data_IF_517220711360
#
_entry.id   IF_517220711360
#
_cell.length_a   1.000
_cell.length_b   1.000
_cell.length_c   1.000
_cell.angle_alpha   90.00
_cell.angle_beta   90.00
_cell.angle_gamma   90.00
#
_symmetry.space_group_name_H-M   'P 1'
#
loop_
_entity.id
_entity.type
_entity.pdbx_description
1 polymer ?
#
# COMPACT_ATOMS: atom_id res chain seq x y z
N UNK A 1 12.93 -1.90 -1.76
CA UNK A 1 11.26 -1.70 -1.21
C UNK A 1 11.46 -2.58 0.17
N UNK A 2 10.88 -2.09 0.95
CA UNK A 2 10.45 -2.54 2.38
C UNK A 2 8.93 -2.75 2.50
N UNK A 3 8.72 -4.34 2.68
CA UNK A 3 7.04 -4.51 3.14
C UNK A 3 7.32 -4.36 4.46
N UNK A 4 5.74 -3.00 5.52
CA UNK A 4 6.22 -2.99 6.66
C UNK A 4 4.64 -3.47 6.96
N UNK A 5 4.21 -3.78 6.65
CA UNK A 5 2.99 -4.99 7.27
C UNK A 5 2.13 -5.42 5.75
N UNK A 6 1.69 -6.94 6.63
CA UNK A 6 0.38 -7.38 5.43
C UNK A 6 -0.24 -8.28 6.48
N UNK A 7 -1.45 -8.19 6.37
CA UNK A 7 -2.00 -9.61 5.05
C UNK A 7 -3.45 -9.71 5.21
N UNK A 8 -4.09 -9.64 3.89
CA UNK A 8 -5.59 -10.14 3.07
C UNK A 8 -5.94 -11.62 3.88
N UNK A 9 -6.78 -11.75 4.25
CA UNK A 9 -8.69 -11.30 3.18
C UNK A 9 -9.58 -12.17 3.77
N UNK A 10 -10.77 -11.59 4.41
CA UNK A 10 -11.71 -12.29 4.82
C UNK A 10 -12.30 -12.52 6.44
N UNK A 11 -12.77 -12.87 6.86
CA UNK A 11 -13.46 -13.10 8.41
C UNK A 11 -12.72 -13.97 9.38
N UNK A 12 -11.88 -14.84 8.78
CA UNK A 12 -11.03 -15.17 9.38
C UNK A 12 -9.45 -14.80 9.98
N UNK A 13 -9.38 -13.34 10.04
CA UNK A 13 -8.35 -13.05 9.46
C UNK A 13 -8.01 -11.77 10.78
N UNK A 14 -7.14 -12.00 11.91
CA UNK A 14 -6.44 -11.77 12.74
C UNK A 14 -5.34 -10.92 11.95
N UNK A 15 -4.98 -9.89 12.44
CA UNK A 15 -3.75 -9.06 12.33
C UNK A 15 -2.55 -8.88 13.41
N UNK A 16 -1.52 -9.06 12.96
CA UNK A 16 -0.48 -9.01 13.71
C UNK A 16 0.47 -8.28 13.06
N UNK A 17 0.37 -6.94 12.94
CA UNK A 17 1.11 -5.45 12.56
C UNK A 17 1.82 -5.11 14.01
N UNK A 18 3.60 -5.68 13.66
CA UNK A 18 4.29 -5.03 14.75
C UNK A 18 4.46 -2.91 14.53
N UNK A 19 3.94 -2.84 13.54
CA UNK A 19 3.51 -1.32 13.10
C UNK A 19 3.05 -0.45 14.29
N UNK A 20 3.64 0.62 14.68
CA UNK A 20 2.99 1.76 15.50
C UNK A 20 3.33 2.78 14.55
N UNK A 21 2.24 3.91 15.07
CA UNK A 21 2.45 5.46 14.82
C UNK A 21 3.67 6.06 15.68
N UNK A 22 3.89 7.30 15.44
CA UNK A 22 4.55 7.87 16.76
C UNK A 22 3.83 8.22 17.66
N UNK A 23 3.03 8.32 17.85
CA UNK A 23 2.43 7.81 19.83
C UNK A 23 1.88 6.76 20.03
N UNK A 24 2.56 5.71 19.07
CA UNK A 24 2.59 4.00 19.97
C UNK A 24 1.01 3.68 19.41
N UNK A 25 0.32 4.12 18.67
CA UNK A 25 -0.80 3.65 18.71
C UNK A 25 -0.74 2.34 17.47
N UNK A 26 -1.40 1.09 17.45
CA UNK A 26 -1.39 0.13 16.38
C UNK A 26 -1.49 0.96 15.64
N UNK A 27 -0.81 0.40 14.30
CA UNK A 27 -1.05 0.66 13.12
C UNK A 27 -2.41 -0.56 12.14
N UNK A 28 -3.57 -0.12 12.33
CA UNK A 28 -4.68 -1.36 11.98
C UNK A 28 -4.82 -1.09 10.18
N UNK A 29 -4.99 -2.50 9.85
CA UNK A 29 -6.09 -2.23 8.49
C UNK A 29 -7.36 -1.73 7.95
N UNK A 30 -7.94 -1.87 9.25
CA UNK A 30 -9.41 -1.24 9.31
C UNK A 30 -9.25 0.36 8.93
N UNK A 31 -8.35 1.19 9.51
CA UNK A 31 -7.93 2.18 9.99
C UNK A 31 -7.96 3.00 8.59
N UNK A 32 -7.47 2.36 7.36
CA UNK A 32 -7.12 3.65 6.32
C UNK A 32 -8.47 4.93 6.28
N UNK A 33 -9.67 4.27 6.50
CA UNK A 33 -10.96 4.89 6.21
C UNK A 33 -11.54 5.63 7.63
N UNK A 34 -10.94 5.28 8.98
CA UNK A 34 -11.11 5.27 10.19
C UNK A 34 -9.97 6.36 11.11
N UNK A 35 -8.85 5.88 10.29
CA UNK A 35 -7.68 6.93 10.57
C UNK A 35 -8.14 8.01 9.60
N UNK A 36 -8.82 8.89 9.68
CA UNK A 36 -9.36 10.00 9.33
C UNK A 36 -7.89 10.50 9.18
N UNK A 37 -7.80 11.76 8.19
CA UNK A 37 -6.53 12.91 8.76
C UNK A 37 -6.00 12.95 10.04
N UNK A 38 -6.63 12.82 11.16
CA UNK A 38 -6.50 13.17 12.45
C UNK A 38 -4.63 12.15 12.57
N UNK A 39 -4.70 11.24 12.47
CA UNK A 39 -3.35 10.52 12.88
C UNK A 39 -2.17 10.56 11.80
N UNK A 40 -2.66 10.89 10.37
CA UNK A 40 -1.74 11.89 9.21
C UNK A 40 -1.47 12.92 10.08
N UNK A 41 -1.86 13.44 10.50
CA UNK A 41 -1.99 15.60 10.53
C UNK A 41 -0.88 15.49 12.02
N UNK A 42 -0.70 14.16 13.14
CA UNK A 42 -0.11 14.03 13.83
C UNK A 42 1.62 13.17 14.20
N UNK A 43 1.10 12.29 13.20
CA UNK A 43 2.36 11.23 12.99
C UNK A 43 3.46 12.03 11.88
N UNK A 44 4.94 12.01 11.91
CA UNK A 44 5.53 12.09 10.64
C UNK A 44 6.47 10.82 10.30
N UNK A 45 6.33 9.61 10.96
CA UNK A 45 6.90 8.37 10.78
C UNK A 45 5.57 7.37 11.17
N UNK A 46 6.11 5.70 10.83
CA UNK A 46 5.90 4.96 11.81
C UNK A 46 6.89 3.86 11.99
N UNK A 47 6.70 3.38 13.18
CA UNK A 47 7.83 2.72 13.93
C UNK A 47 7.40 1.09 13.71
N UNK A 48 8.18 0.36 12.70
CA UNK A 48 8.06 -1.05 12.35
C UNK A 48 9.49 -1.62 12.77
N UNK A 49 9.36 -2.81 13.79
CA UNK A 49 10.24 -3.31 14.36
C UNK A 49 11.30 -2.57 14.76
N UNK A 50 11.21 -1.35 15.38
CA UNK A 50 11.98 -0.50 16.16
C UNK A 50 12.70 0.70 15.24
N UNK A 51 12.42 0.52 13.53
CA UNK A 51 13.09 1.30 13.26
C UNK A 51 11.84 2.49 12.34
N UNK A 52 12.08 3.80 11.95
CA UNK A 52 11.59 4.62 11.65
C UNK A 52 11.01 4.74 9.87
N UNK A 53 9.98 4.81 9.51
CA UNK A 53 9.55 5.05 8.15
C UNK A 53 8.52 6.36 7.92
N UNK A 54 9.56 7.57 7.34
CA UNK A 54 8.46 8.62 6.83
C UNK A 54 6.91 7.73 6.24
N UNK A 55 6.30 8.73 6.92
CA UNK A 55 4.32 8.74 6.26
C UNK A 55 4.06 8.79 4.90
N UNK A 56 4.98 10.03 4.61
CA UNK A 56 4.82 10.56 3.02
C UNK A 56 5.04 9.54 2.03
N UNK A 57 6.18 8.51 2.34
CA UNK A 57 6.38 7.73 1.87
C UNK A 57 6.10 6.13 1.62
N UNK A 58 4.81 5.83 2.49
CA UNK A 58 4.71 4.47 2.83
C UNK A 58 3.16 4.86 1.98
N UNK A 59 3.32 3.94 0.79
CA UNK A 59 2.17 3.30 0.42
C UNK A 59 0.89 2.47 0.74
N UNK A 60 -0.49 2.88 0.80
CA UNK A 60 -1.72 1.84 1.39
C UNK A 60 -2.42 1.55 0.07
N UNK A 61 -2.14 0.38 -0.05
CA UNK A 61 -2.75 -0.62 -1.39
C UNK A 61 -4.33 -0.49 -1.46
N UNK A 62 -4.92 0.16 -0.35
CA UNK A 62 -6.11 0.65 -0.43
C UNK A 62 -7.43 -0.80 0.06
N UNK A 63 -6.94 -1.60 0.63
CA UNK A 63 -7.67 -2.83 1.14
C UNK A 63 -7.97 -2.44 2.12
N UNK A 64 -9.03 -3.57 3.18
CA UNK A 64 -8.98 -3.22 4.82
C UNK A 64 -8.13 -4.44 4.69
N UNK A 65 -7.22 -4.61 4.17
CA UNK A 65 -5.85 -5.83 4.56
C UNK A 65 -4.69 -5.06 3.80
N UNK A 66 -4.49 -3.71 3.61
CA UNK A 66 -3.85 -3.15 2.84
C UNK A 66 -2.00 -4.16 3.15
N UNK A 67 -1.28 -3.89 1.94
CA UNK A 67 0.19 -4.17 2.00
C UNK A 67 0.79 -2.17 2.25
N UNK A 68 1.02 -2.37 3.54
CA UNK A 68 2.05 -1.19 3.76
C UNK A 68 3.47 -1.52 3.02
N UNK A 69 3.35 -0.06 2.04
CA UNK A 69 5.04 -0.52 1.19
C UNK A 69 5.41 0.93 1.22
N UNK A 70 7.14 0.84 1.79
CA UNK A 70 7.28 2.11 1.92
C UNK A 70 8.39 2.40 0.30
N UNK A 71 8.16 3.20 0.03
CA UNK A 71 8.82 3.53 -0.97
C UNK A 71 10.09 4.15 -0.76
N UNK A 72 11.55 4.16 -1.58
CA UNK A 72 12.55 4.36 -1.59
C UNK A 72 12.90 6.38 -2.26
N UNK A 73 14.00 6.42 -2.18
CA UNK A 73 13.70 8.08 -3.07
C UNK A 73 14.05 8.27 -4.57
N UNK A 74 12.95 8.43 -5.25
CA UNK A 74 12.46 8.35 -6.27
C UNK A 74 11.80 7.08 -7.24
N UNK A 75 11.16 6.54 -6.23
CA UNK A 75 10.30 5.53 -7.03
C UNK A 75 8.69 5.87 -6.28
N UNK A 76 7.98 5.66 -7.15
CA UNK A 76 6.71 5.56 -7.90
C UNK A 76 5.93 4.54 -7.58
N UNK A 77 4.39 4.85 -7.07
CA UNK A 77 3.29 3.57 -7.28
C UNK A 77 2.41 4.00 -8.32
N UNK A 78 2.43 3.00 -9.38
CA UNK A 78 1.38 3.00 -10.65
C UNK A 78 0.43 1.80 -10.33
N UNK A 79 -0.85 1.92 -9.91
CA UNK A 79 -2.17 1.16 -9.49
C UNK A 79 -2.81 0.76 -10.95
N UNK A 80 -2.44 -0.38 -11.33
CA UNK A 80 -3.48 -0.73 -12.89
C UNK A 80 -4.60 -1.64 -12.33
N UNK A 81 -5.66 -1.47 -12.86
CA UNK A 81 -6.99 -2.08 -13.66
C UNK A 81 -6.63 -3.84 -13.69
N UNK A 82 -7.66 -4.51 -13.27
CA UNK A 82 -7.75 -5.87 -13.91
C UNK A 82 -7.28 -5.91 -15.17
N UNK A 83 -7.99 -5.12 -16.22
CA UNK A 83 -7.63 -5.29 -17.42
C UNK A 83 -6.43 -4.72 -17.94
N UNK A 84 -5.45 -4.53 -16.85
CA UNK A 84 -3.62 -4.11 -16.56
C UNK A 84 -3.61 -3.23 -17.44
N UNK A 85 -4.46 -1.67 -17.07
CA UNK A 85 -4.10 -0.60 -17.37
C UNK A 85 -4.30 0.10 -15.97
N UNK A 86 -3.23 1.66 -16.06
CA UNK A 86 -3.57 2.37 -14.94
C UNK A 86 -4.05 3.26 -14.97
N UNK A 87 -5.14 3.42 -13.60
CA UNK A 87 -6.13 4.40 -12.93
C UNK A 87 -5.47 5.59 -13.35
N UNK A 88 -4.66 5.84 -13.15
CA UNK A 88 -4.31 7.34 -12.98
C UNK A 88 -4.04 7.72 -14.11
N UNK A 89 -3.87 7.25 -15.53
CA UNK A 89 -3.10 8.20 -17.15
C UNK A 89 -3.77 7.05 -17.98
N UNK A 90 -3.95 5.37 -17.45
CA UNK A 90 -4.55 4.91 -18.60
C UNK A 90 -3.53 4.13 -19.38
N UNK A 91 -2.34 4.06 -19.21
CA UNK A 91 -1.42 3.22 -19.96
C UNK A 91 -1.33 1.78 -19.22
N UNK A 92 -0.81 1.27 -20.48
CA UNK A 92 -0.89 -0.44 -20.05
C UNK A 92 0.80 -0.60 -19.40
N UNK A 93 0.57 -1.93 -18.67
CA UNK A 93 2.29 -2.37 -18.01
C UNK A 93 3.11 -2.05 -18.99
N UNK A 94 3.14 -2.71 -20.59
CA UNK A 94 4.07 -2.68 -21.11
C UNK A 94 4.43 -1.61 -21.90
N UNK A 95 3.36 -0.13 -21.66
CA UNK A 95 4.16 1.43 -21.92
C UNK A 95 4.64 1.64 -20.64
N UNK A 96 4.19 1.59 -19.69
CA UNK A 96 5.26 1.61 -18.17
C UNK A 96 6.46 1.26 -18.42
N UNK A 97 6.71 -0.16 -18.88
CA UNK A 97 7.93 -1.04 -18.64
C UNK A 97 8.87 0.04 -19.50
N UNK A 98 8.82 0.97 -20.85
CA UNK A 98 9.39 1.35 -21.37
C UNK A 98 10.08 2.58 -21.32
N UNK A 99 9.22 3.15 -19.86
CA UNK A 99 9.67 4.47 -19.03
C UNK A 99 10.30 4.18 -18.03
N UNK A 100 10.30 3.15 -17.50
CA UNK A 100 10.19 2.77 -16.18
C UNK A 100 10.73 1.40 -15.89
N UNK A 101 11.98 1.55 -15.15
CA UNK A 101 11.79 -0.12 -14.33
C UNK A 101 11.21 -0.33 -13.45
N UNK A 102 10.55 -1.58 -13.44
CA UNK A 102 9.68 -1.89 -12.32
C UNK A 102 10.40 -2.92 -11.21
N UNK A 103 10.35 -2.32 -10.20
CA UNK A 103 10.71 -2.60 -8.72
C UNK A 103 10.43 -3.91 -8.36
N UNK A 104 9.00 -3.45 -7.51
CA UNK A 104 8.35 -4.73 -7.99
C UNK A 104 6.85 -4.92 -8.22
N UNK A 105 6.07 -5.99 -7.75
CA UNK A 105 4.67 -6.08 -8.51
C UNK A 105 3.85 -6.47 -7.22
N UNK A 106 2.80 -6.09 -6.74
CA UNK A 106 2.11 -6.54 -5.85
C UNK A 106 0.69 -6.61 -6.04
N UNK A 107 -0.18 -8.19 -5.53
CA UNK A 107 -1.34 -8.47 -6.06
C UNK A 107 -1.93 -7.13 -5.33
N UNK A 108 -3.11 -6.10 -5.92
CA UNK A 108 -3.79 -5.37 -5.11
C UNK A 108 -5.36 -5.55 -4.90
N UNK A 109 -6.26 -5.00 -4.24
CA UNK A 109 -7.74 -5.24 -4.29
C UNK A 109 -8.03 -3.65 -3.80
N UNK A 110 -8.99 -3.07 -3.91
CA UNK A 110 -9.51 -1.52 -3.52
C UNK A 110 -10.70 -2.61 -2.71
N UNK A 111 -11.35 -3.66 -2.98
CA UNK A 111 -12.06 -3.98 -1.90
C UNK A 111 -12.27 -5.34 -0.67
N UNK A 112 -12.22 -4.60 0.29
CA UNK A 112 -12.57 -5.32 1.76
C UNK A 112 -13.21 -6.52 1.26
N UNK A 113 -13.32 -8.31 1.35
CA UNK A 113 -13.96 -9.06 1.37
C UNK A 113 -14.90 -9.38 0.38
N UNK A 114 -14.56 -10.69 -0.22
CA UNK A 114 -15.04 -11.87 -0.21
C UNK A 114 -15.98 -12.29 -1.81
N UNK A 115 -16.61 -11.42 -2.50
CA UNK A 115 -16.91 -11.96 -3.40
C UNK A 115 -16.86 -11.35 -5.49
N UNK A 116 -16.52 -10.58 -5.21
CA UNK A 116 -16.35 -9.73 -6.75
C UNK A 116 -14.64 -9.37 -7.16
N UNK A 117 -13.83 -9.46 -6.67
CA UNK A 117 -12.06 -9.13 -6.92
C UNK A 117 -12.07 -8.93 -8.28
N UNK A 118 -12.25 -7.19 -8.00
CA UNK A 118 -11.01 -6.35 -9.22
C UNK A 118 -9.41 -6.76 -8.91
N UNK A 119 -9.33 -8.04 -9.39
CA UNK A 119 -7.69 -8.24 -9.41
C UNK A 119 -6.98 -7.50 -10.10
N UNK A 120 -6.51 -6.18 -9.37
CA UNK A 120 -5.61 -5.00 -9.38
C UNK A 120 -4.21 -5.46 -9.44
N UNK A 121 -3.24 -4.60 -10.14
CA UNK A 121 -1.90 -4.55 -9.96
C UNK A 121 -0.95 -3.56 -8.96
N UNK A 122 -1.20 -3.66 -8.15
CA UNK A 122 0.27 -2.11 -7.51
C UNK A 122 2.23 -2.56 -8.36
N UNK A 123 2.14 -1.68 -9.43
CA UNK A 123 3.05 -1.73 -9.93
C UNK A 123 4.73 -0.36 -8.92
N UNK A 124 5.34 -0.81 -8.48
CA UNK A 124 6.18 0.26 -7.63
C UNK A 124 7.37 0.37 -9.15
N UNK A 125 7.83 1.61 -9.74
CA UNK A 125 8.38 1.71 -10.55
C UNK A 125 9.68 2.96 -10.69
N UNK A 126 10.78 2.56 -10.63
CA UNK A 126 11.57 4.20 -10.83
C UNK A 126 11.91 4.67 -12.39
N UNK A 127 12.07 5.65 -12.23
CA UNK A 127 13.00 6.33 -13.81
C UNK A 127 14.00 5.52 -14.05
#
# INVERSE_FOLDING_TARGET
MKELGVLCNCKFCRANSNARFENGDPVEASDYNTVSLYDRERSKYIIVDGEKYPLDRIIHTGGRRSVWIYLEDGEEAILLSSKGKSFTDGRTKEEIEREYDIIAEYEASIHGCYKLTCHQTLLIVKK
#
